data_IF_461523030644
#
_entry.id   IF_461523030644
#
_cell.length_a   1.000
_cell.length_b   1.000
_cell.length_c   1.000
_cell.angle_alpha   90.00
_cell.angle_beta   90.00
_cell.angle_gamma   90.00
#
_symmetry.space_group_name_H-M   'P 1'
#
loop_
_entity.id
_entity.type
_entity.pdbx_description
1 polymer ?
#
# COMPACT_ATOMS: atom_id res chain seq x y z
N UNK A 1 -18.02 -61.02 -58.18
CA UNK A 1 -18.89 -59.82 -58.03
C UNK A 1 -17.96 -59.37 -56.62
N UNK A 2 -16.81 -58.02 -56.69
CA UNK A 2 -16.13 -58.13 -55.68
C UNK A 2 -16.72 -56.25 -55.53
N UNK A 3 -16.85 -56.28 -54.04
CA UNK A 3 -16.87 -55.32 -53.37
C UNK A 3 -15.65 -54.75 -52.84
N UNK A 4 -15.04 -53.46 -53.12
CA UNK A 4 -14.19 -52.83 -52.94
C UNK A 4 -14.02 -51.82 -51.56
N UNK A 5 -14.07 -52.11 -50.18
CA UNK A 5 -14.38 -51.35 -49.37
C UNK A 5 -13.30 -49.93 -49.57
N UNK A 6 -13.60 -49.10 -49.88
CA UNK A 6 -12.47 -47.49 -49.47
C UNK A 6 -12.94 -47.20 -48.20
N UNK A 7 -11.92 -47.39 -47.18
CA UNK A 7 -11.63 -46.81 -46.28
C UNK A 7 -11.14 -45.26 -46.10
N UNK A 8 -11.99 -44.17 -46.04
CA UNK A 8 -11.44 -43.05 -46.18
C UNK A 8 -10.94 -42.26 -44.54
N UNK A 9 -9.74 -42.42 -44.94
CA UNK A 9 -8.88 -42.23 -42.94
C UNK A 9 -9.20 -40.44 -43.12
N UNK A 10 -10.04 -40.45 -42.18
CA UNK A 10 -10.21 -38.75 -41.55
C UNK A 10 -8.77 -38.79 -40.59
N UNK A 11 -7.86 -37.79 -41.10
CA UNK A 11 -6.77 -37.54 -40.83
C UNK A 11 -6.96 -36.17 -39.23
N UNK A 12 -7.19 -36.40 -38.69
CA UNK A 12 -7.87 -35.10 -37.12
C UNK A 12 -6.86 -34.09 -36.95
N UNK A 13 -6.36 -33.62 -36.99
CA UNK A 13 -5.48 -32.48 -36.88
C UNK A 13 -6.00 -32.04 -35.14
N UNK A 14 -5.78 -32.63 -34.33
CA UNK A 14 -5.59 -31.47 -32.55
C UNK A 14 -4.89 -30.55 -32.75
N UNK A 15 -5.76 -29.51 -33.24
CA UNK A 15 -4.74 -27.94 -32.63
C UNK A 15 -4.65 -27.79 -31.32
N UNK A 16 -3.63 -27.95 -30.50
CA UNK A 16 -2.99 -27.56 -29.13
C UNK A 16 -2.94 -26.44 -29.38
N UNK A 17 -3.90 -25.70 -28.31
CA UNK A 17 -4.22 -24.09 -28.39
C UNK A 17 -3.23 -24.26 -26.79
N UNK A 18 -1.92 -24.13 -27.43
CA UNK A 18 -1.06 -23.62 -25.97
C UNK A 18 -1.26 -22.06 -25.23
N UNK A 19 -2.59 -22.01 -24.44
CA UNK A 19 -2.92 -21.01 -23.44
C UNK A 19 -1.75 -20.61 -23.03
N UNK A 20 -0.92 -19.20 -23.94
CA UNK A 20 0.44 -18.89 -22.57
C UNK A 20 -0.17 -18.19 -21.58
N UNK A 21 -0.34 -19.04 -20.21
CA UNK A 21 -0.65 -18.49 -18.85
C UNK A 21 0.68 -17.18 -18.81
N UNK A 22 0.76 -16.07 -19.29
CA UNK A 22 1.32 -15.02 -18.65
C UNK A 22 1.62 -14.98 -17.29
N UNK A 23 2.06 -15.10 -16.42
CA UNK A 23 1.89 -14.57 -14.89
C UNK A 23 1.84 -13.47 -15.42
N UNK A 24 1.18 -12.32 -14.73
CA UNK A 24 1.47 -11.06 -14.24
C UNK A 24 2.47 -11.01 -13.27
N UNK A 25 3.41 -9.96 -13.55
CA UNK A 25 4.27 -10.17 -12.42
C UNK A 25 3.43 -9.08 -10.99
N UNK A 26 3.84 -9.44 -9.83
CA UNK A 26 2.92 -8.80 -9.04
C UNK A 26 3.51 -7.03 -8.63
N UNK A 27 2.86 -6.37 -8.45
CA UNK A 27 2.92 -4.82 -9.44
C UNK A 27 2.93 -4.87 -7.26
N UNK A 28 4.42 -4.39 -6.78
CA UNK A 28 4.51 -3.34 -5.45
C UNK A 28 4.76 -1.90 -5.54
N UNK A 29 4.78 -0.84 -4.81
CA UNK A 29 5.18 0.48 -4.59
C UNK A 29 5.34 0.60 -3.42
N UNK A 30 6.30 1.01 -3.02
CA UNK A 30 6.99 1.13 -1.89
C UNK A 30 7.17 3.01 -2.03
N UNK A 31 7.03 3.70 -0.81
CA UNK A 31 7.50 5.38 -0.68
C UNK A 31 7.35 5.93 0.45
N UNK A 32 7.96 6.92 0.80
CA UNK A 32 7.88 7.40 1.57
C UNK A 32 6.98 8.44 2.18
N UNK A 33 6.73 8.55 3.36
CA UNK A 33 5.69 8.97 3.99
C UNK A 33 5.08 10.49 3.57
N UNK A 34 6.94 10.95 3.51
CA UNK A 34 6.74 12.56 3.64
C UNK A 34 7.00 13.39 2.50
N UNK A 35 6.89 12.01 1.15
CA UNK A 35 6.77 12.37 -0.02
C UNK A 35 5.30 12.68 -0.39
N UNK A 36 4.60 13.06 0.59
CA UNK A 36 2.89 14.18 0.35
C UNK A 36 3.55 15.06 -0.43
N UNK A 37 2.23 15.06 -1.34
CA UNK A 37 1.92 15.93 -2.65
C UNK A 37 1.24 17.07 -1.75
N UNK A 38 0.69 17.16 -0.70
CA UNK A 38 0.02 18.04 0.18
C UNK A 38 -0.42 17.63 1.70
N UNK A 39 0.30 18.23 2.51
CA UNK A 39 -0.08 18.51 3.93
C UNK A 39 -1.04 19.28 4.65
N UNK A 40 -1.99 18.78 5.39
CA UNK A 40 -2.55 19.47 5.92
C UNK A 40 -2.83 19.46 7.62
N UNK A 41 -2.19 20.34 8.39
CA UNK A 41 -1.83 20.39 9.90
C UNK A 41 -3.21 19.92 10.75
N UNK A 42 -2.76 18.80 11.48
CA UNK A 42 -1.89 18.86 12.31
C UNK A 42 -1.50 17.60 11.81
N UNK A 43 -1.06 17.16 10.68
CA UNK A 43 -0.52 16.19 10.25
C UNK A 43 0.94 17.05 9.44
N UNK A 44 2.30 16.87 9.51
CA UNK A 44 3.42 17.47 9.40
C UNK A 44 4.65 16.52 8.98
N UNK A 45 5.48 16.93 8.52
CA UNK A 45 7.05 16.16 7.93
C UNK A 45 7.27 16.49 9.12
N UNK A 46 8.30 15.78 9.81
CA UNK A 46 10.07 16.18 10.29
C UNK A 46 10.76 15.25 10.44
N UNK A 47 11.99 16.04 10.42
CA UNK A 47 13.19 15.70 10.34
C UNK A 47 13.61 14.88 11.74
N UNK A 48 13.89 14.05 12.07
CA UNK A 48 14.77 13.27 12.57
C UNK A 48 16.10 14.09 13.31
N UNK A 49 15.81 14.88 14.13
CA UNK A 49 17.66 15.68 14.44
C UNK A 49 18.60 14.57 15.36
N UNK A 50 18.26 14.02 15.85
CA UNK A 50 18.79 12.93 17.09
C UNK A 50 19.21 11.72 15.81
N UNK A 51 20.24 11.29 15.90
CA UNK A 51 20.77 10.22 14.86
C UNK A 51 20.57 8.64 15.21
N UNK A 52 20.07 8.55 16.16
CA UNK A 52 19.48 7.19 16.75
C UNK A 52 18.33 7.07 16.35
N UNK A 53 17.11 7.90 16.42
CA UNK A 53 15.94 8.30 16.08
C UNK A 53 15.98 8.03 14.32
N UNK A 54 17.07 8.99 13.72
CA UNK A 54 16.83 8.77 12.41
C UNK A 54 17.66 7.50 12.00
N UNK A 55 18.36 6.81 12.04
CA UNK A 55 18.70 5.75 11.69
C UNK A 55 17.76 4.66 11.64
N UNK A 56 16.69 4.67 12.61
CA UNK A 56 15.48 3.83 12.48
C UNK A 56 14.60 3.50 11.26
N UNK A 57 14.42 4.84 10.76
CA UNK A 57 13.24 5.41 9.74
C UNK A 57 14.23 5.21 8.07
N UNK A 58 13.64 5.76 7.08
CA UNK A 58 13.96 5.99 5.88
C UNK A 58 14.25 7.53 5.57
N UNK A 59 15.40 7.79 4.77
CA UNK A 59 15.57 9.07 4.56
C UNK A 59 15.59 9.80 6.11
N UNK A 60 15.77 9.87 7.36
CA UNK A 60 15.81 10.13 8.62
C UNK A 60 14.22 11.36 8.69
N UNK A 61 13.05 10.92 7.59
CA UNK A 61 12.19 11.97 8.15
C UNK A 61 10.98 10.82 7.89
N UNK A 62 9.76 11.73 8.37
CA UNK A 62 8.53 10.85 8.74
C UNK A 62 7.32 11.96 8.33
N UNK A 63 6.14 11.41 8.23
CA UNK A 63 4.97 12.43 8.53
C UNK A 63 4.59 11.60 10.49
N UNK A 64 4.09 12.74 11.15
CA UNK A 64 3.99 12.41 12.39
C UNK A 64 2.38 13.58 13.02
N UNK A 65 1.36 13.01 13.38
CA UNK A 65 0.79 14.01 14.37
C UNK A 65 1.21 13.88 15.75
N UNK A 66 1.59 14.74 16.91
CA UNK A 66 2.29 15.07 17.51
C UNK A 66 1.10 14.74 18.78
N UNK A 67 1.64 14.39 19.69
CA UNK A 67 0.59 13.44 21.11
C UNK A 67 0.40 15.44 21.11
N UNK A 68 -1.26 15.50 21.60
CA UNK A 68 -1.83 16.10 22.32
C UNK A 68 -2.23 17.85 20.91
N UNK A 69 -1.52 17.13 19.60
CA UNK A 69 -2.62 17.93 18.43
C UNK A 69 -3.52 17.57 18.28
N UNK A 70 -4.37 16.47 18.97
CA UNK A 70 -5.67 16.57 18.62
C UNK A 70 -6.40 15.76 17.29
N UNK A 71 -7.21 14.73 17.81
CA UNK A 71 -8.37 13.80 17.01
C UNK A 71 -8.81 14.84 15.84
N UNK A 72 -8.71 13.60 14.87
CA UNK A 72 -8.96 14.39 13.71
C UNK A 72 -10.73 14.62 13.25
N UNK A 73 -11.43 14.06 14.10
CA UNK A 73 -12.89 14.09 14.25
C UNK A 73 -13.28 15.75 14.54
N UNK A 74 -12.19 16.35 15.66
CA UNK A 74 -12.59 17.90 16.09
C UNK A 74 -11.27 18.39 15.45
N UNK A 75 -9.89 18.21 14.54
CA UNK A 75 -8.86 19.14 14.19
C UNK A 75 -8.87 18.91 12.88
N UNK A 76 -9.41 18.04 12.45
CA UNK A 76 -8.59 17.41 10.84
C UNK A 76 -7.71 16.84 10.22
N UNK A 77 -7.03 17.25 9.15
CA UNK A 77 -5.66 16.71 8.87
C UNK A 77 -5.00 15.95 8.18
N UNK A 78 -4.43 15.86 7.17
CA UNK A 78 -4.07 14.71 6.24
C UNK A 78 -2.84 15.06 5.36
N UNK A 79 -2.16 14.14 4.86
CA UNK A 79 -1.10 13.76 3.74
C UNK A 79 -1.71 13.19 2.36
N UNK A 80 -2.01 13.70 1.48
CA UNK A 80 -1.98 13.44 -0.01
C UNK A 80 -1.14 12.91 -1.08
N UNK A 81 -1.07 11.36 -1.34
CA UNK A 81 -0.30 11.28 -2.47
C UNK A 81 -1.19 10.93 -3.64
N UNK A 82 0.01 11.25 -4.82
CA UNK A 82 -0.66 10.20 -5.94
C UNK A 82 0.12 9.17 -6.50
N UNK A 83 -0.53 7.61 -6.50
CA UNK A 83 0.06 6.60 -6.59
C UNK A 83 -0.24 6.38 -8.03
N UNK A 84 0.45 5.60 -9.04
CA UNK A 84 0.29 4.88 -10.27
C UNK A 84 0.24 3.75 -10.21
N UNK A 85 -0.88 2.75 -10.58
CA UNK A 85 -1.23 1.26 -10.51
C UNK A 85 -1.16 0.84 -11.67
N UNK A 86 -0.14 0.02 -12.45
CA UNK A 86 0.57 -0.22 -13.92
C UNK A 86 -0.77 -1.52 -14.04
N UNK A 87 -1.24 -1.87 -13.60
CA UNK A 87 -2.11 -3.05 -13.28
C UNK A 87 -3.11 -3.41 -12.63
N UNK A 88 -4.15 -3.95 -13.42
CA UNK A 88 -6.33 -4.20 -12.67
C UNK A 88 -5.39 -5.30 -11.56
N UNK A 89 -6.35 -5.00 -10.22
CA UNK A 89 -5.69 -6.32 -9.93
C UNK A 89 -6.39 -5.57 -8.03
N UNK A 90 -6.02 -6.73 -7.15
CA UNK A 90 -6.85 -6.80 -5.47
C UNK A 90 -5.20 -6.33 -4.85
N UNK A 91 -5.28 -5.04 -4.24
CA UNK A 91 -4.18 -4.41 -4.03
C UNK A 91 -4.65 -4.68 -2.00
N UNK A 92 -2.89 -4.68 -1.55
CA UNK A 92 -3.44 -5.02 -0.13
C UNK A 92 -1.99 -3.63 0.32
N UNK A 93 -2.52 -2.84 1.28
CA UNK A 93 -1.70 -1.73 2.21
C UNK A 93 -1.36 -1.61 3.31
N UNK A 94 0.49 -1.55 3.43
CA UNK A 94 0.83 -1.57 4.39
C UNK A 94 1.68 -0.10 4.60
N UNK A 95 1.84 -0.08 6.02
CA UNK A 95 2.72 1.19 6.47
C UNK A 95 3.48 0.85 7.62
N UNK A 96 4.36 1.63 7.28
CA UNK A 96 5.48 1.23 8.92
C UNK A 96 5.49 2.45 9.39
N UNK A 97 4.48 2.19 10.66
CA UNK A 97 4.36 3.07 11.64
C UNK A 97 5.06 2.54 13.11
N UNK A 98 4.91 3.55 13.72
CA UNK A 98 4.87 3.84 15.44
C UNK A 98 4.40 4.78 16.13
N UNK A 99 3.91 3.60 16.99
CA UNK A 99 2.61 4.37 17.98
C UNK A 99 2.99 4.52 19.53
N UNK A 100 2.41 6.11 19.89
CA UNK A 100 2.68 6.21 21.38
C UNK A 100 2.62 5.71 22.72
N UNK A 101 0.87 4.93 22.82
CA UNK A 101 0.09 4.32 23.00
C UNK A 101 -1.35 3.72 22.55
N UNK A 102 -2.02 2.79 23.31
CA UNK A 102 -3.16 2.76 23.04
C UNK A 102 -4.39 3.58 22.23
N UNK A 103 -4.12 4.93 23.04
CA UNK A 103 -4.96 6.14 22.32
C UNK A 103 -4.23 6.89 21.07
N UNK A 104 -2.91 6.68 20.99
CA UNK A 104 -2.45 7.25 19.62
C UNK A 104 -1.75 5.82 18.57
N UNK A 105 -2.95 4.94 18.41
CA UNK A 105 -2.31 3.84 17.76
C UNK A 105 -3.12 3.77 16.22
N UNK A 106 -3.73 4.64 15.53
CA UNK A 106 -4.25 4.82 14.07
C UNK A 106 -4.64 5.80 13.31
N UNK A 107 -4.51 5.52 12.09
CA UNK A 107 -5.09 6.82 11.32
C UNK A 107 -6.43 6.31 10.24
N UNK A 108 -6.66 6.68 9.50
CA UNK A 108 -8.05 6.92 8.28
C UNK A 108 -7.11 6.95 7.33
N UNK A 109 -7.77 6.00 6.32
CA UNK A 109 -6.88 5.79 4.86
C UNK A 109 -8.14 5.82 4.22
N UNK A 110 -7.87 6.79 2.96
CA UNK A 110 -9.01 6.64 1.56
C UNK A 110 -7.91 6.51 0.40
N UNK A 111 -8.45 5.35 -0.51
CA UNK A 111 -7.45 5.55 -1.95
C UNK A 111 -8.92 5.57 -3.28
N UNK A 112 -8.93 6.73 -4.01
CA UNK A 112 -9.25 7.38 -4.72
C UNK A 112 -11.20 7.67 -4.19
N UNK A 113 -11.84 6.49 -5.07
CA UNK A 113 -13.76 6.89 -4.58
C UNK A 113 -14.01 5.56 -3.84
N UNK A 114 -13.12 4.58 -3.38
CA UNK A 114 -13.48 3.51 -2.44
C UNK A 114 -13.44 4.35 -0.96
N UNK A 115 -14.67 3.58 0.07
CA UNK A 115 -15.01 3.79 1.12
C UNK A 115 -13.18 3.86 2.30
N UNK A 116 -13.38 4.84 3.12
CA UNK A 116 -12.29 4.93 3.80
C UNK A 116 -12.37 3.80 5.27
N UNK A 117 -11.13 3.34 5.26
CA UNK A 117 -11.22 2.04 6.25
C UNK A 117 -9.82 2.87 7.42
N UNK A 118 -10.16 2.58 8.30
CA UNK A 118 -9.26 2.59 9.79
C UNK A 118 -7.60 1.29 9.71
N UNK A 119 -6.57 2.12 9.52
CA UNK A 119 -4.93 1.35 9.92
C UNK A 119 -4.54 1.36 11.25
N UNK A 120 -4.24 0.11 11.92
CA UNK A 120 -3.46 0.16 13.05
C UNK A 120 -4.71 -0.64 14.19
N UNK A 121 -4.79 0.09 15.40
CA UNK A 121 -4.96 -0.93 16.49
C UNK A 121 -4.91 -2.34 16.50
N UNK A 122 -3.28 -2.91 16.71
CA UNK A 122 -2.35 -3.70 16.26
C UNK A 122 -1.95 -4.48 18.12
N UNK A 123 -2.03 -3.62 18.32
CA UNK A 123 -1.15 -3.40 20.03
C UNK A 123 0.59 -3.38 20.35
N UNK A 124 1.17 -3.28 19.12
CA UNK A 124 2.60 -2.66 19.02
C UNK A 124 2.87 -1.20 19.63
N UNK A 125 3.24 -0.36 20.53
CA UNK A 125 4.09 0.30 21.05
C UNK A 125 4.97 0.70 20.93
N UNK A 126 5.46 1.83 20.76
CA UNK A 126 7.38 2.54 21.14
C UNK A 126 8.52 1.61 20.38
N UNK A 127 7.51 1.02 19.16
CA UNK A 127 8.29 0.38 18.23
C UNK A 127 8.08 0.69 16.98
N UNK A 128 9.24 0.68 15.63
CA UNK A 128 8.85 0.75 14.50
C UNK A 128 8.61 -0.71 13.68
N UNK A 129 7.35 -0.32 13.21
CA UNK A 129 6.49 -1.70 12.79
C UNK A 129 5.66 -2.11 11.44
N UNK A 130 5.87 -2.70 10.80
CA UNK A 130 4.54 -2.87 9.39
C UNK A 130 3.36 -3.25 10.19
N UNK A 131 2.81 -2.48 9.29
CA UNK A 131 1.27 -3.17 9.97
C UNK A 131 0.59 -3.27 8.40
N UNK A 132 -0.41 -3.92 8.50
CA UNK A 132 -1.31 -4.06 7.10
C UNK A 132 -2.81 -3.81 7.35
N UNK A 133 -3.35 -3.77 6.18
CA UNK A 133 -4.94 -3.14 6.27
C UNK A 133 -5.32 -4.45 6.55
N UNK A 134 -6.22 -4.10 7.51
CA UNK A 134 -7.51 -5.43 7.53
C UNK A 134 -8.33 -5.55 6.12
N UNK A 135 -8.51 -4.50 5.01
CA UNK A 135 -9.09 -4.76 4.10
C UNK A 135 -8.14 -5.05 2.74
N UNK A 136 -8.87 -6.00 1.84
CA UNK A 136 -7.89 -5.51 0.57
C UNK A 136 -8.98 -4.53 -0.33
N UNK A 137 -8.14 -3.96 -1.08
CA UNK A 137 -8.81 -2.82 -2.20
C UNK A 137 -8.94 -3.64 -3.62
N UNK A 138 -10.03 -3.82 -4.66
CA UNK A 138 -9.69 -3.82 -5.92
C UNK A 138 -9.72 -3.20 -6.65
N UNK A 139 -8.64 -2.59 -7.05
CA UNK A 139 -8.26 -1.40 -8.18
C UNK A 139 -8.36 -1.53 -10.10
N UNK A 140 -8.42 -0.94 -10.72
CA UNK A 140 -8.11 -0.94 -12.05
C UNK A 140 -7.12 0.04 -12.13
N UNK A 141 -5.34 -0.35 -13.41
CA UNK A 141 -4.73 0.50 -13.82
C UNK A 141 -5.30 1.91 -13.86
N UNK A 142 -4.24 2.89 -12.99
CA UNK A 142 -4.74 3.71 -13.24
C UNK A 142 -3.84 5.34 -12.11
N UNK A 143 -4.04 6.10 -11.99
CA UNK A 143 -3.74 7.09 -10.96
C UNK A 143 -4.37 7.46 -10.37
N UNK A 144 -4.34 7.02 -8.88
CA UNK A 144 -5.18 7.29 -7.67
C UNK A 144 -4.38 8.60 -6.69
N UNK A 145 -5.75 9.21 -5.97
CA UNK A 145 -5.04 10.05 -4.45
C UNK A 145 -5.49 8.62 -3.69
N UNK A 146 -4.65 8.76 -2.98
CA UNK A 146 -4.17 8.26 -1.17
C UNK A 146 -4.15 8.86 -0.47
N UNK A 147 -5.13 9.28 0.69
CA UNK A 147 -5.09 10.23 1.77
C UNK A 147 -4.98 9.23 2.79
N UNK A 148 -4.28 9.86 4.08
CA UNK A 148 -4.02 9.29 5.00
C UNK A 148 -4.63 10.65 6.06
N UNK A 149 -5.45 10.13 7.08
CA UNK A 149 -6.27 10.93 7.64
C UNK A 149 -6.04 11.00 8.55
N UNK A 150 -6.09 12.25 9.60
CA UNK A 150 -5.45 11.82 10.98
C UNK A 150 -7.06 11.44 11.63
N UNK A 151 -6.82 10.92 12.33
CA UNK A 151 -8.08 10.15 13.74
C UNK A 151 -7.37 9.66 14.78
N UNK A 152 -6.08 9.59 14.84
CA UNK A 152 -5.54 9.77 16.77
C UNK A 152 -4.01 10.61 16.56
N UNK A 153 -3.77 10.92 17.56
CA UNK A 153 -2.68 11.69 17.63
C UNK A 153 -1.50 10.62 18.27
N UNK A 154 -0.58 11.04 18.38
CA UNK A 154 1.05 10.34 18.73
C UNK A 154 1.27 9.23 17.91
N UNK A 155 0.92 9.60 16.58
CA UNK A 155 1.48 8.60 15.45
C UNK A 155 2.22 9.08 14.87
N UNK A 156 3.15 8.17 14.05
CA UNK A 156 4.44 8.46 12.85
C UNK A 156 4.49 7.29 12.50
N UNK A 157 4.43 7.66 10.37
CA UNK A 157 4.34 7.56 9.95
C UNK A 157 5.64 7.17 8.74
N UNK A 158 6.93 6.09 8.35
CA UNK A 158 7.96 6.47 7.92
C UNK A 158 7.46 5.71 6.58
N UNK A 159 7.29 4.76 6.02
CA UNK A 159 6.78 4.29 4.50
C UNK A 159 5.65 4.13 4.52
N UNK A 160 5.19 3.62 3.17
CA UNK A 160 3.73 3.40 2.67
C UNK A 160 4.14 2.15 1.66
N UNK A 161 3.23 0.87 1.54
CA UNK A 161 3.73 0.27 0.46
C UNK A 161 2.70 -0.44 0.17
N UNK A 162 1.94 -0.42 -1.30
CA UNK A 162 0.66 -1.11 -1.94
C UNK A 162 1.70 -1.83 -2.40
N UNK A 163 0.65 -3.19 -2.70
CA UNK A 163 1.06 -4.26 -3.34
C UNK A 163 0.03 -5.51 -3.73
N UNK A 164 0.20 -6.13 -4.59
CA UNK A 164 -1.03 -6.92 -5.43
C UNK A 164 -0.54 -8.60 -4.79
N UNK A 165 0.76 -8.66 -4.59
CA UNK A 165 1.24 -10.01 -3.58
C UNK A 165 0.47 -9.99 -2.37
N UNK A 166 -0.06 -10.90 -2.64
CA UNK A 166 -0.95 -11.50 -0.79
C UNK A 166 -0.26 -12.16 -0.15
N UNK A 167 1.25 -12.39 -0.60
CA UNK A 167 1.82 -13.08 0.41
C UNK A 167 3.01 -12.23 0.97
N UNK A 168 3.48 -11.17 -0.02
CA UNK A 168 4.57 -10.16 0.73
C UNK A 168 3.98 -9.81 1.92
N UNK A 169 5.05 -9.65 3.05
CA UNK A 169 5.49 -9.38 4.55
C UNK A 169 6.45 -8.17 3.95
N UNK A 170 6.58 -6.89 4.66
CA UNK A 170 7.44 -6.46 4.58
C UNK A 170 8.20 -6.65 5.95
N UNK A 171 9.83 -5.99 5.58
CA UNK A 171 10.66 -5.92 7.16
C UNK A 171 11.52 -4.95 6.77
N UNK A 172 11.67 -4.72 8.08
CA UNK A 172 12.46 -3.19 8.28
C UNK A 172 12.56 -1.96 7.51
N UNK A 173 13.14 -1.23 6.83
CA UNK A 173 13.08 -0.42 5.71
C UNK A 173 13.09 -0.83 4.30
N UNK A 174 12.00 -0.40 3.54
CA UNK A 174 11.86 -1.15 2.17
C UNK A 174 12.43 -0.21 0.86
N UNK A 175 12.65 -0.69 -0.15
CA UNK A 175 13.63 0.60 -0.80
C UNK A 175 11.85 0.68 -1.48
N UNK A 176 12.05 2.80 -1.05
CA UNK A 176 11.15 3.36 -1.46
C UNK A 176 11.36 3.62 -2.93
N UNK A 177 10.61 4.00 -4.14
CA UNK A 177 10.24 4.67 -5.11
C UNK A 177 9.56 6.24 -5.01
N UNK A 178 10.17 6.91 -6.15
CA UNK A 178 9.38 8.43 -6.20
C UNK A 178 8.21 8.42 -6.82
N UNK A 179 7.32 8.83 -5.75
CA UNK A 179 6.41 8.98 -6.63
C UNK A 179 5.43 9.96 -7.83
N UNK A 180 5.11 10.15 -8.49
CA UNK A 180 4.80 10.63 -10.18
C UNK A 180 4.16 11.79 -9.56
N UNK A 181 4.87 12.85 -10.24
CA UNK A 181 4.47 14.14 -10.26
C UNK A 181 3.09 15.00 -10.32
#
# INVERSE_FOLDING_TARGET
>A
MNYKINRLMICGTAAFFLMSMYAMADTTVCFEAEDAKEIKVPVKITELKDKAEADQVSQGKIIEIEQGAGEGSKVGGSAKYKINLKEDGVYYLWARCWWIDSCGNSFGVKIGDKPEFIMGNDGTYKSWHWIKAKVSIKLDKGVYDLVIDNREDGIKIDQILITSDRKLIPVEIEKSEKLPE
#
